data_IF_754250050500
#
_entry.id   IF_754250050500
#
_cell.length_a   1.000
_cell.length_b   1.000
_cell.length_c   1.000
_cell.angle_alpha   90.00
_cell.angle_beta   90.00
_cell.angle_gamma   90.00
#
_symmetry.space_group_name_H-M   'P 1'
#
loop_
_entity.id
_entity.type
_entity.pdbx_description
1 polymer ?
#
# COMPACT_ATOMS: atom_id res chain seq x y z
N UNK A 1 10.46 7.83 10.81
CA UNK A 1 11.60 7.53 9.61
C UNK A 1 12.59 7.76 9.38
N UNK A 2 13.62 7.31 9.54
CA UNK A 2 15.10 7.50 9.40
C UNK A 2 15.66 7.81 8.60
N UNK A 3 16.81 8.87 8.28
CA UNK A 3 17.47 9.05 7.20
C UNK A 3 18.58 8.28 7.11
N UNK A 4 19.03 7.62 7.69
CA UNK A 4 20.18 6.24 7.94
C UNK A 4 19.82 5.08 7.14
N UNK A 5 19.18 5.50 6.51
CA UNK A 5 18.39 4.04 5.16
C UNK A 5 19.68 3.34 4.54
N UNK A 6 20.34 3.93 4.40
CA UNK A 6 21.78 3.21 3.36
C UNK A 6 22.73 2.89 4.60
N UNK A 7 22.82 2.99 5.81
CA UNK A 7 23.83 2.65 6.99
C UNK A 7 22.86 1.47 7.17
N UNK A 8 21.62 1.01 6.98
CA UNK A 8 21.08 -0.04 7.43
C UNK A 8 21.10 -1.02 6.05
N UNK A 9 21.75 -0.85 4.98
CA UNK A 9 21.54 -1.32 3.89
C UNK A 9 23.31 -2.02 3.39
N UNK A 10 24.08 -1.45 5.11
CA UNK A 10 25.32 -1.95 4.94
C UNK A 10 26.38 -1.09 4.85
N UNK A 11 25.99 0.11 4.46
CA UNK A 11 27.32 1.05 3.51
C UNK A 11 27.64 2.31 5.08
N UNK A 12 28.36 2.89 4.69
CA UNK A 12 29.11 4.51 5.50
C UNK A 12 28.57 5.49 4.75
N UNK A 13 28.47 6.66 5.55
CA UNK A 13 27.22 7.16 4.95
C UNK A 13 28.06 8.68 5.77
N UNK A 14 28.85 9.51 4.94
CA UNK A 14 29.39 10.85 5.24
C UNK A 14 28.92 11.85 4.37
N UNK A 15 29.38 13.11 4.88
CA UNK A 15 28.96 14.53 4.42
C UNK A 15 27.55 14.30 4.51
N UNK A 16 26.03 14.41 5.48
CA UNK A 16 24.90 14.16 5.62
C UNK A 16 24.50 15.83 5.41
N UNK A 17 24.91 16.08 6.90
CA UNK A 17 24.59 17.46 7.29
C UNK A 17 25.35 18.59 6.55
N UNK A 18 24.52 19.41 6.57
CA UNK A 18 25.06 21.15 5.84
C UNK A 18 26.12 21.84 6.80
N UNK A 19 26.61 22.58 6.61
CA UNK A 19 27.45 23.50 7.79
C UNK A 19 26.51 24.54 8.82
N UNK A 20 27.19 24.75 9.74
CA UNK A 20 26.03 25.32 10.65
C UNK A 20 26.97 26.41 11.48
N UNK A 21 26.23 27.40 11.23
CA UNK A 21 27.02 28.74 11.92
C UNK A 21 25.81 29.23 13.06
N UNK A 22 26.40 30.28 14.09
CA UNK A 22 25.69 30.35 15.14
C UNK A 22 24.22 30.62 14.59
N UNK A 23 23.93 31.17 13.99
CA UNK A 23 22.55 31.98 13.41
C UNK A 23 21.55 30.29 12.98
N UNK A 24 22.32 29.50 12.62
CA UNK A 24 21.66 28.02 11.60
C UNK A 24 22.38 27.83 10.64
N UNK A 25 22.14 26.88 9.73
CA UNK A 25 22.16 25.84 8.73
C UNK A 25 23.03 27.11 7.45
N UNK A 26 23.75 27.17 6.89
CA UNK A 26 24.53 27.70 6.03
C UNK A 26 23.29 27.52 5.17
N UNK A 27 22.66 27.78 3.94
CA UNK A 27 22.05 27.57 3.20
C UNK A 27 20.40 27.33 3.90
N UNK A 28 20.15 27.61 4.97
CA UNK A 28 18.84 27.42 5.33
C UNK A 28 18.22 25.51 5.47
N UNK A 29 19.27 24.98 4.75
CA UNK A 29 18.43 23.20 4.92
C UNK A 29 19.24 22.65 6.06
N UNK A 30 19.11 21.46 6.73
CA UNK A 30 20.05 21.01 7.46
C UNK A 30 20.86 20.22 7.03
N UNK A 31 20.39 19.54 6.07
CA UNK A 31 21.32 18.45 4.93
C UNK A 31 21.91 19.15 3.48
N UNK A 32 22.58 18.39 2.99
CA UNK A 32 23.21 18.52 1.49
C UNK A 32 22.47 18.23 0.53
N UNK A 33 22.82 18.10 -0.21
CA UNK A 33 21.92 17.62 -1.55
C UNK A 33 22.77 15.88 -1.58
N UNK A 34 21.49 14.85 -2.21
CA UNK A 34 22.28 13.49 -2.41
C UNK A 34 23.64 13.49 -2.90
N UNK A 35 23.75 14.27 -3.88
CA UNK A 35 25.32 14.21 -5.01
C UNK A 35 26.25 14.39 -4.65
N UNK A 36 26.00 15.45 -2.98
CA UNK A 36 27.50 15.85 -2.18
C UNK A 36 27.64 14.03 -0.74
N UNK A 37 26.88 13.13 -0.92
CA UNK A 37 26.79 12.44 0.12
C UNK A 37 27.79 11.64 -0.21
N UNK A 38 28.84 11.35 0.61
CA UNK A 38 29.94 10.24 0.57
C UNK A 38 29.68 9.04 0.94
N UNK A 39 29.54 7.66 -0.14
CA UNK A 39 28.72 6.75 0.70
C UNK A 39 29.66 5.40 0.09
N UNK A 40 30.52 5.13 1.42
CA UNK A 40 31.01 3.96 1.13
C UNK A 40 30.51 2.64 1.33
N UNK A 41 30.17 1.78 -0.11
CA UNK A 41 29.14 0.65 0.18
C UNK A 41 29.94 -0.72 0.89
N UNK A 42 29.49 -1.46 1.52
CA UNK A 42 29.61 -3.14 2.36
C UNK A 42 30.58 -2.55 2.90
N UNK A 43 30.43 -2.30 3.85
CA UNK A 43 31.44 -1.95 5.34
C UNK A 43 30.84 -2.51 6.02
N UNK A 44 29.62 -3.48 6.25
CA UNK A 44 29.30 -4.18 7.16
C UNK A 44 27.92 -5.15 6.41
N UNK A 45 27.63 -5.98 7.34
CA UNK A 45 25.73 -6.75 7.10
C UNK A 45 24.81 -5.93 6.56
N UNK A 46 24.05 -5.88 5.97
CA UNK A 46 22.88 -5.23 5.46
C UNK A 46 21.73 -5.90 6.12
N UNK A 47 20.60 -5.12 7.18
CA UNK A 47 19.61 -5.51 7.46
C UNK A 47 18.29 -5.40 6.63
N UNK A 48 18.42 -4.56 5.54
CA UNK A 48 17.84 -4.16 4.73
C UNK A 48 18.29 -4.39 3.37
N UNK A 49 17.70 -4.34 2.03
CA UNK A 49 18.62 -4.37 0.96
C UNK A 49 18.57 -2.88 0.17
N UNK A 50 19.56 -2.13 -0.98
CA UNK A 50 19.66 -1.25 -1.35
C UNK A 50 18.09 -0.64 -1.81
N UNK A 51 17.84 -1.48 -2.46
CA UNK A 51 16.34 -0.80 -3.32
C UNK A 51 15.59 -0.40 -2.03
N UNK A 52 15.37 -1.49 -1.35
CA UNK A 52 14.10 -0.87 -0.29
C UNK A 52 15.17 0.44 0.62
N UNK A 53 16.20 0.83 1.05
CA UNK A 53 16.96 1.98 1.35
C UNK A 53 16.46 2.87 0.72
N UNK A 54 16.88 3.29 -0.82
CA UNK A 54 16.58 3.86 -1.69
C UNK A 54 14.96 4.32 -1.94
N UNK A 55 14.36 2.94 -1.70
CA UNK A 55 13.03 3.93 -1.74
C UNK A 55 12.60 4.28 -0.14
N UNK A 56 13.10 4.40 0.59
CA UNK A 56 12.68 4.85 1.98
C UNK A 56 13.08 6.25 1.96
N UNK A 57 14.32 6.53 1.38
CA UNK A 57 14.99 7.91 1.03
C UNK A 57 14.04 8.71 0.10
N UNK A 58 13.97 7.95 -1.25
CA UNK A 58 12.63 8.85 -2.36
C UNK A 58 11.82 9.34 -1.51
N UNK A 59 11.07 8.57 -0.43
CA UNK A 59 9.89 8.52 -0.07
C UNK A 59 9.99 9.77 0.92
N UNK A 60 10.99 9.74 2.17
CA UNK A 60 10.97 11.30 2.61
C UNK A 60 11.62 12.65 1.83
N UNK A 61 12.19 12.12 0.88
CA UNK A 61 12.83 13.53 -0.12
C UNK A 61 11.34 14.02 -0.64
N UNK A 62 10.63 13.05 -0.94
CA UNK A 62 8.99 13.30 -1.27
C UNK A 62 8.28 14.14 -0.35
N UNK A 63 8.15 13.44 0.81
CA UNK A 63 7.71 14.42 1.82
C UNK A 63 8.48 15.51 2.31
N UNK A 64 9.68 16.06 1.84
CA UNK A 64 9.95 17.75 1.95
C UNK A 64 9.40 18.75 1.37
N UNK A 65 8.93 18.11 -0.62
CA UNK A 65 8.39 18.72 -0.72
C UNK A 65 6.90 19.22 -0.50
N UNK A 66 6.24 18.42 -0.19
CA UNK A 66 4.89 18.15 0.71
C UNK A 66 4.90 18.60 2.10
N UNK A 67 5.18 19.93 2.25
CA UNK A 67 4.96 20.64 3.70
C UNK A 67 3.97 20.54 3.90
N UNK A 68 2.53 19.27 3.77
CA UNK A 68 1.91 19.23 3.76
C UNK A 68 1.84 17.98 5.07
N UNK A 69 2.83 18.22 5.92
CA UNK A 69 2.38 17.42 7.25
C UNK A 69 0.94 16.81 7.80
N UNK A 70 1.04 15.74 7.86
CA UNK A 70 0.16 14.70 8.53
C UNK A 70 -0.72 15.18 10.06
N UNK A 71 0.01 15.92 10.41
CA UNK A 71 -1.23 16.62 11.42
C UNK A 71 -2.67 17.21 10.97
N UNK A 72 -3.12 16.22 12.45
CA UNK A 72 -4.54 16.65 12.24
C UNK A 72 -4.87 18.00 11.83
N UNK A 73 -5.22 18.68 10.38
CA UNK A 73 -5.26 19.69 9.74
C UNK A 73 -6.56 20.00 10.12
N UNK A 74 -6.95 21.15 10.90
CA UNK A 74 -8.51 21.36 10.57
C UNK A 74 -9.46 22.04 9.57
N UNK A 75 -7.91 22.57 8.38
CA UNK A 75 -8.43 22.71 7.17
C UNK A 75 -8.07 22.12 5.96
N UNK A 76 -8.82 22.07 5.09
CA UNK A 76 -8.64 20.87 4.27
C UNK A 76 -7.85 21.51 3.00
N UNK A 77 -7.60 22.43 2.52
CA UNK A 77 -6.57 22.97 1.62
C UNK A 77 -5.10 24.32 2.42
N UNK A 78 -5.45 23.78 3.64
CA UNK A 78 -3.71 24.58 4.52
C UNK A 78 -2.63 23.16 3.35
N UNK A 79 -2.16 24.54 2.86
CA UNK A 79 -0.74 23.98 2.13
C UNK A 79 -0.89 23.75 1.08
N UNK A 80 -1.87 23.49 0.52
CA UNK A 80 -2.41 23.24 -1.15
C UNK A 80 -2.43 24.87 -1.57
N UNK A 81 -3.36 25.63 -1.30
CA UNK A 81 -3.42 26.78 -1.42
C UNK A 81 -2.37 28.04 -1.66
N UNK A 82 -1.64 28.38 -2.89
CA UNK A 82 -0.94 29.43 -3.28
C UNK A 82 -1.87 30.60 -3.87
N UNK A 83 -1.46 31.86 -4.01
CA UNK A 83 -1.40 33.04 -4.64
C UNK A 83 -0.35 32.56 -5.93
N UNK A 84 -0.98 33.93 -6.97
CA UNK A 84 -0.38 34.61 -8.33
C UNK A 84 0.97 34.15 -8.22
N UNK A 85 1.88 34.47 -6.74
CA UNK A 85 3.17 34.77 -6.97
C UNK A 85 4.19 33.48 -5.76
N UNK A 86 3.20 32.45 -5.61
CA UNK A 86 3.64 31.58 -4.95
C UNK A 86 3.48 31.65 -3.21
N UNK A 87 3.07 32.38 -2.65
CA UNK A 87 2.30 32.79 -1.60
C UNK A 87 1.23 31.25 -0.98
N UNK A 88 2.05 30.97 0.16
CA UNK A 88 0.69 29.71 0.61
C UNK A 88 -0.08 30.86 1.73
N UNK A 89 -1.21 30.04 1.52
CA UNK A 89 -2.57 30.83 2.71
C UNK A 89 -2.55 29.38 3.80
N UNK A 90 -2.72 30.09 5.05
CA UNK A 90 -3.30 29.54 6.10
C UNK A 90 -4.62 29.22 6.22
N UNK A 91 -5.10 28.07 6.62
CA UNK A 91 -6.32 27.60 7.75
C UNK A 91 -6.22 28.54 9.02
N UNK A 92 -7.66 29.21 9.45
CA UNK A 92 -7.49 30.25 10.81
C UNK A 92 -8.95 29.93 10.94
N UNK A 93 -9.43 30.19 12.32
CA UNK A 93 -11.00 30.44 12.85
C UNK A 93 -10.43 32.30 12.86
N UNK A 94 -11.87 32.69 12.50
CA UNK A 94 -12.14 34.31 12.49
C UNK A 94 -13.13 34.29 13.95
N UNK A 95 -12.61 33.92 15.13
CA UNK A 95 -13.29 34.44 16.32
C UNK A 95 -14.51 35.39 15.93
N UNK A 96 -15.09 36.74 15.11
CA UNK A 96 -15.34 37.76 14.99
C UNK A 96 -16.71 36.94 13.79
N UNK A 97 -16.18 36.24 12.96
CA UNK A 97 -17.03 35.79 11.94
C UNK A 97 -18.03 34.20 12.59
N UNK A 98 -16.89 33.77 13.31
CA UNK A 98 -17.46 32.51 13.79
C UNK A 98 -17.54 31.42 12.73
N UNK A 99 -16.54 31.43 12.21
CA UNK A 99 -16.21 30.72 11.01
C UNK A 99 -14.75 30.24 10.59
N UNK A 100 -14.64 29.79 9.52
CA UNK A 100 -13.41 29.13 9.08
C UNK A 100 -13.01 29.91 7.82
N UNK A 101 -11.60 30.08 7.72
CA UNK A 101 -11.05 31.21 6.71
C UNK A 101 -9.55 30.80 6.65
N UNK A 102 -9.42 30.87 5.21
CA UNK A 102 -8.10 30.96 4.84
C UNK A 102 -7.64 32.68 4.91
N UNK A 103 -6.16 32.64 5.03
CA UNK A 103 -5.67 34.17 5.46
C UNK A 103 -4.02 34.10 4.58
N UNK A 104 -3.92 34.83 3.77
CA UNK A 104 -2.95 35.05 2.92
C UNK A 104 -1.81 36.37 3.72
N UNK A 105 -0.48 35.76 4.58
CA UNK A 105 -0.36 36.94 5.79
C UNK A 105 -0.53 37.39 6.59
N UNK A 106 -0.30 39.08 6.63
CA UNK A 106 -1.45 40.07 7.67
C UNK A 106 -2.54 40.55 6.74
N UNK A 107 -2.76 40.10 5.72
CA UNK A 107 -3.50 41.29 4.76
C UNK A 107 -5.12 40.54 4.48
N UNK A 108 -5.01 39.52 3.18
CA UNK A 108 -6.46 39.28 2.62
C UNK A 108 -6.60 37.68 3.13
N UNK A 109 -8.16 37.50 3.51
CA UNK A 109 -8.71 37.04 4.35
C UNK A 109 -9.86 36.57 3.11
N UNK A 110 -10.30 34.68 2.73
CA UNK A 110 -11.50 34.32 2.41
C UNK A 110 -12.17 33.28 3.51
N UNK A 111 -13.56 33.46 3.21
CA UNK A 111 -14.06 32.05 3.65
C UNK A 111 -13.66 30.91 2.79
N UNK A 112 -12.71 29.75 3.70
CA UNK A 112 -12.88 28.38 3.79
C UNK A 112 -14.02 28.08 2.74
N UNK A 113 -15.06 27.40 3.36
CA UNK A 113 -16.44 27.22 3.01
C UNK A 113 -16.25 27.00 1.40
N UNK A 114 -15.86 28.93 0.75
CA UNK A 114 -16.44 28.77 -0.58
C UNK A 114 -15.52 28.42 -1.41
N UNK A 115 -14.12 28.52 -1.11
CA UNK A 115 -12.82 27.41 -1.77
C UNK A 115 -12.92 26.45 -1.51
N UNK A 116 -13.20 25.71 -0.24
CA UNK A 116 -13.64 24.29 -0.55
C UNK A 116 -14.47 23.68 -1.16
N UNK A 117 -15.74 24.43 -1.32
CA UNK A 117 -16.76 23.59 -1.69
C UNK A 117 -16.58 23.51 -3.37
N UNK A 118 -16.08 24.97 -3.86
CA UNK A 118 -15.68 25.00 -5.22
C UNK A 118 -14.70 24.37 -5.42
N UNK A 119 -13.54 23.86 -5.20
CA UNK A 119 -12.63 23.25 -5.41
C UNK A 119 -13.34 21.09 -5.39
N UNK A 120 -13.61 21.35 -4.02
CA UNK A 120 -14.92 19.92 -4.37
C UNK A 120 -15.54 19.60 -4.86
N UNK A 121 -16.32 20.68 -5.52
CA UNK A 121 -17.41 20.26 -6.54
C UNK A 121 -16.64 19.86 -7.95
N UNK A 122 -15.37 20.46 -8.16
CA UNK A 122 -14.52 20.75 -9.50
C UNK A 122 -14.17 19.37 -9.18
N UNK A 123 -13.05 18.76 -8.05
CA UNK A 123 -13.14 16.97 -7.80
C UNK A 123 -13.81 15.82 -8.30
N UNK A 124 -15.16 16.50 -7.87
CA UNK A 124 -16.35 15.44 -8.18
C UNK A 124 -16.49 15.52 -9.22
N UNK A 125 -16.79 16.88 -9.82
CA UNK A 125 -16.76 16.62 -11.45
C UNK A 125 -15.61 15.93 -12.46
N UNK A 126 -14.43 16.33 -12.13
CA UNK A 126 -13.19 15.34 -12.61
C UNK A 126 -13.53 14.21 -12.44
N UNK A 127 -13.29 13.79 -10.88
CA UNK A 127 -13.51 12.16 -11.12
C UNK A 127 -14.63 11.48 -11.79
N UNK A 128 -16.07 12.28 -12.13
CA UNK A 128 -16.94 11.48 -13.02
C UNK A 128 -16.09 11.97 -14.58
N UNK A 129 -15.76 12.42 -14.83
CA UNK A 129 -14.78 12.81 -16.10
C UNK A 129 -14.52 11.42 -16.81
N UNK A 130 -15.55 11.10 -17.79
CA UNK A 130 -14.99 9.88 -18.42
C UNK A 130 -13.43 8.98 -18.72
N UNK A 131 -12.81 9.88 -19.14
CA UNK A 131 -11.18 9.50 -19.01
C UNK A 131 -10.52 9.34 -17.76
N UNK A 132 -10.95 10.14 -16.72
CA UNK A 132 -10.76 9.81 -15.55
C UNK A 132 -11.31 8.13 -14.55
N UNK A 133 -12.15 8.38 -15.24
CA UNK A 133 -13.11 6.62 -15.29
C UNK A 133 -12.31 5.63 -15.70
N UNK A 134 -11.87 5.73 -16.98
CA UNK A 134 -11.16 4.82 -17.98
C UNK A 134 -9.72 4.70 -17.05
N UNK A 135 -8.94 5.65 -16.71
CA UNK A 135 -7.99 5.95 -15.76
C UNK A 135 -7.80 4.29 -14.64
N UNK A 136 -8.87 5.18 -14.34
CA UNK A 136 -9.11 4.29 -12.69
C UNK A 136 -9.47 2.94 -13.10
N UNK A 137 -10.58 2.55 -14.01
CA UNK A 137 -10.50 1.34 -14.08
C UNK A 137 -9.29 0.63 -14.68
N UNK A 138 -8.72 1.42 -15.59
CA UNK A 138 -7.57 0.64 -16.10
C UNK A 138 -6.37 0.36 -15.00
N UNK A 139 -6.40 1.71 -14.08
CA UNK A 139 -5.57 0.92 -13.07
C UNK A 139 -6.00 -0.55 -11.92
N UNK A 140 -6.87 -0.70 -11.66
CA UNK A 140 -7.85 -1.15 -11.24
C UNK A 140 -7.66 -2.55 -11.24
N UNK A 141 -7.71 -2.48 -12.67
CA UNK A 141 -7.23 -4.34 -13.68
C UNK A 141 -6.16 -4.31 -13.74
N UNK A 142 -5.03 -3.40 -13.50
CA UNK A 142 -3.63 -3.85 -13.59
C UNK A 142 -3.55 -4.29 -12.08
N UNK A 143 -4.05 -4.03 -10.94
CA UNK A 143 -3.29 -4.32 -9.48
C UNK A 143 -4.26 -5.46 -9.55
N UNK A 144 -5.26 -5.88 -10.13
CA UNK A 144 -5.86 -7.51 -9.78
C UNK A 144 -4.38 -8.01 -10.64
N UNK A 145 -4.25 -9.22 -9.67
CA UNK A 145 -3.11 -10.42 -10.40
C UNK A 145 -3.52 -11.03 -11.15
N UNK A 146 -2.33 -11.48 -12.05
CA UNK A 146 -2.77 -12.50 -13.47
C UNK A 146 -4.02 -13.28 -13.34
N UNK A 147 -5.23 -13.53 -14.60
CA UNK A 147 -6.16 -14.24 -14.33
C UNK A 147 -6.02 -15.86 -13.86
N UNK A 148 -5.97 -16.02 -12.80
CA UNK A 148 -6.16 -17.57 -12.29
C UNK A 148 -6.75 -18.25 -13.42
N UNK A 149 -5.63 -19.39 -13.54
CA UNK A 149 -6.37 -20.66 -14.66
C UNK A 149 -7.09 -20.89 -13.93
N UNK A 150 -8.42 -21.35 -14.49
CA UNK A 150 -9.74 -22.08 -13.83
C UNK A 150 -9.10 -23.65 -14.35
N UNK A 151 -7.91 -23.81 -15.15
CA UNK A 151 -7.94 -25.11 -15.07
C UNK A 151 -7.10 -25.97 -14.12
N UNK A 152 -5.96 -25.03 -13.58
CA UNK A 152 -5.33 -24.90 -11.85
C UNK A 152 -6.02 -25.61 -11.42
N UNK A 153 -7.63 -24.69 -11.05
CA UNK A 153 -8.48 -24.89 -9.59
C UNK A 153 -8.92 -26.31 -9.62
N UNK A 154 -9.44 -26.67 -11.09
CA UNK A 154 -10.01 -28.14 -11.38
C UNK A 154 -8.82 -29.16 -11.55
N UNK A 155 -7.64 -28.72 -11.83
CA UNK A 155 -6.51 -30.22 -11.69
C UNK A 155 -6.42 -30.20 -10.49
N UNK A 156 -6.38 -29.05 -9.08
CA UNK A 156 -6.10 -29.10 -7.64
C UNK A 156 -7.37 -29.95 -7.09
N UNK A 157 -8.70 -29.64 -7.30
CA UNK A 157 -9.99 -30.26 -7.23
C UNK A 157 -10.32 -31.83 -7.62
N UNK A 158 -9.63 -32.19 -8.89
CA UNK A 158 -9.55 -33.71 -8.87
C UNK A 158 -8.14 -33.97 -8.27
N UNK A 159 -7.37 -33.28 -7.79
CA UNK A 159 -6.55 -34.34 -6.85
C UNK A 159 -6.53 -34.39 -4.97
N UNK A 160 -7.84 -33.45 -4.58
CA UNK A 160 -8.11 -33.94 -3.54
C UNK A 160 -8.94 -34.81 -3.20
N UNK A 161 -9.85 -35.16 -4.65
CA UNK A 161 -10.65 -35.89 -4.41
C UNK A 161 -9.75 -37.65 -5.05
N UNK A 162 -8.96 -37.61 -4.81
CA UNK A 162 -7.93 -38.36 -5.49
C UNK A 162 -7.69 -38.50 -4.29
N UNK A 163 -6.63 -37.75 -3.16
CA UNK A 163 -6.38 -38.39 -1.64
C UNK A 163 -7.72 -38.71 -0.93
N UNK A 164 -8.83 -37.95 -0.95
CA UNK A 164 -10.16 -38.12 -0.14
C UNK A 164 -10.52 -40.05 -0.46
N UNK A 165 -10.05 -40.25 -1.80
CA UNK A 165 -10.17 -41.56 -1.87
C UNK A 165 -9.23 -42.68 -1.53
N UNK A 166 -8.02 -42.26 -1.36
CA UNK A 166 -6.95 -42.86 -1.02
C UNK A 166 -6.95 -42.98 0.42
N UNK A 167 -7.92 -42.29 1.25
CA UNK A 167 -7.88 -41.93 2.93
C UNK A 167 -8.49 -43.12 2.99
N UNK A 168 -10.05 -42.93 2.19
CA UNK A 168 -11.18 -44.15 2.49
C UNK A 168 -10.19 -45.17 2.71
N UNK A 169 -10.07 -45.99 1.43
CA UNK A 169 -9.16 -47.02 1.33
C UNK A 169 -8.27 -47.33 2.11
N UNK A 170 -7.61 -46.37 3.07
CA UNK A 170 -6.68 -46.65 3.72
C UNK A 170 -6.99 -46.94 5.27
N UNK A 171 -7.95 -46.46 5.74
CA UNK A 171 -9.11 -46.48 6.96
C UNK A 171 -9.87 -47.83 6.76
N UNK A 172 -9.95 -48.31 5.49
CA UNK A 172 -10.54 -49.62 5.23
C UNK A 172 -9.74 -50.93 5.47
N UNK A 173 -8.54 -50.54 4.86
CA UNK A 173 -7.50 -51.22 4.92
C UNK A 173 -7.10 -51.90 6.34
N UNK A 174 -7.06 -50.54 7.61
CA UNK A 174 -6.21 -50.29 8.87
C UNK A 174 -7.56 -50.78 9.64
N UNK A 175 -9.21 -51.00 9.72
CA UNK A 175 -10.25 -51.90 9.55
C UNK A 175 -9.82 -53.35 9.83
N UNK A 176 -9.30 -53.71 8.55
CA UNK A 176 -9.24 -55.69 8.18
C UNK A 176 -7.68 -55.66 8.60
N UNK A 177 -6.50 -54.74 8.86
CA UNK A 177 -5.67 -55.46 9.33
C UNK A 177 -5.95 -56.56 10.66
N UNK A 178 -5.03 -57.35 10.37
CA UNK A 178 -4.77 -58.90 11.61
C UNK A 178 -3.94 -58.00 12.61
N UNK A 179 -2.88 -57.28 12.33
CA UNK A 179 -2.10 -57.43 13.77
C UNK A 179 -1.73 -55.81 14.07
N UNK A 180 -1.50 -55.04 15.13
CA UNK A 180 -1.97 -53.85 15.43
C UNK A 180 -0.76 -53.20 14.98
N UNK A 181 0.74 -53.71 14.85
CA UNK A 181 1.49 -52.94 14.21
C UNK A 181 0.83 -52.15 12.22
N UNK A 182 0.88 -53.44 11.98
CA UNK A 182 0.26 -53.27 10.48
C UNK A 182 -1.02 -52.40 10.47
N UNK A 183 -2.29 -52.49 11.58
CA UNK A 183 -2.60 -51.21 11.48
C UNK A 183 -2.27 -49.69 11.86
N UNK A 184 -1.29 -49.80 13.06
CA UNK A 184 -0.60 -48.86 13.13
C UNK A 184 0.07 -47.66 11.95
N UNK A 185 0.51 -48.78 10.92
CA UNK A 185 1.38 -47.98 9.30
C UNK A 185 0.33 -47.59 8.55
N UNK A 186 -1.11 -48.08 8.54
CA UNK A 186 -1.79 -47.27 8.04
C UNK A 186 -1.86 -46.36 8.70
N UNK A 187 -2.39 -46.05 9.62
CA UNK A 187 -2.63 -44.81 10.68
C UNK A 187 -2.09 -43.82 10.71
N UNK A 188 -0.62 -44.27 10.37
CA UNK A 188 0.24 -43.15 9.67
C UNK A 188 0.48 -42.54 8.65
N UNK A 189 -0.28 -43.19 7.75
CA UNK A 189 -0.24 -43.22 6.30
C UNK A 189 -1.69 -42.34 5.50
N UNK A 190 -2.68 -42.24 6.76
CA UNK A 190 -3.67 -41.66 7.13
C UNK A 190 -3.72 -40.44 7.40
N UNK A 191 -2.43 -40.52 8.15
CA UNK A 191 -2.16 -38.61 8.41
C UNK A 191 -1.37 -38.17 7.70
N UNK A 192 -0.53 -38.53 7.33
CA UNK A 192 -0.02 -37.85 6.51
C UNK A 192 -1.19 -37.21 4.67
N UNK A 193 -1.87 -38.78 4.37
CA UNK A 193 -2.37 -37.95 3.53
C UNK A 193 -3.21 -36.64 3.67
N UNK A 194 -4.34 -36.98 4.89
CA UNK A 194 -5.09 -36.12 5.61
C UNK A 194 -4.12 -34.18 5.70
N UNK A 195 -2.40 -34.62 6.20
CA UNK A 195 -1.91 -33.68 5.81
C UNK A 195 -1.50 -32.62 4.25
N UNK A 196 -1.62 -33.94 3.64
CA UNK A 196 -1.24 -33.66 1.98
C UNK A 196 -3.04 -33.07 1.56
N UNK A 197 -3.97 -33.52 2.41
CA UNK A 197 -5.17 -33.37 1.92
C UNK A 197 -5.96 -31.49 2.63
N UNK A 198 -5.07 -31.13 3.55
CA UNK A 198 -5.24 -30.10 4.41
C UNK A 198 -4.66 -28.87 3.47
N UNK A 199 -3.51 -29.44 3.14
CA UNK A 199 -2.52 -28.67 1.90
C UNK A 199 -3.28 -28.06 0.86
N UNK A 200 -3.61 -28.96 -0.07
CA UNK A 200 -4.51 -28.82 -1.31
C UNK A 200 -6.00 -27.97 -0.60
N UNK A 201 -6.85 -28.05 0.49
CA UNK A 201 -7.48 -27.22 0.60
C UNK A 201 -7.69 -26.00 0.72
N UNK A 202 -6.22 -25.87 1.57
CA UNK A 202 -5.94 -24.46 2.07
C UNK A 202 -5.63 -23.60 0.63
N UNK A 203 -4.45 -24.57 -0.62
CA UNK A 203 -4.30 -23.76 -1.40
C UNK A 203 -5.35 -23.69 -2.53
N UNK A 204 -5.88 -24.15 -2.86
CA UNK A 204 -7.52 -24.34 -3.60
C UNK A 204 -8.14 -23.06 -2.92
N UNK A 205 -8.23 -23.24 -1.90
CA UNK A 205 -9.35 -21.77 -0.94
C UNK A 205 -8.36 -20.37 -1.21
N UNK A 206 -7.14 -20.34 -1.44
CA UNK A 206 -6.28 -19.52 -1.82
C UNK A 206 -6.70 -18.75 -3.32
N UNK A 207 -6.44 -19.71 -4.31
CA UNK A 207 -6.87 -19.87 -5.77
C UNK A 207 -8.03 -19.39 -5.54
N UNK A 208 -9.65 -19.96 -5.38
CA UNK A 208 -10.99 -19.06 -5.68
C UNK A 208 -10.48 -18.25 -4.87
N UNK A 209 -10.06 -17.58 -4.00
CA UNK A 209 -10.38 -15.94 -3.46
C UNK A 209 -10.10 -15.15 -4.14
N UNK A 210 -8.67 -15.48 -4.79
CA UNK A 210 -8.05 -14.85 -5.84
C UNK A 210 -8.96 -15.29 -7.04
N UNK A 211 -9.34 -15.74 -7.52
CA UNK A 211 -10.06 -15.85 -8.80
C UNK A 211 -11.38 -15.10 -8.28
N UNK A 212 -12.37 -14.92 -7.32
CA UNK A 212 -13.51 -14.43 -7.11
C UNK A 212 -12.92 -12.49 -6.95
N UNK A 213 -11.83 -12.84 -6.33
CA UNK A 213 -11.21 -10.89 -6.38
C UNK A 213 -11.29 -10.63 -7.76
N UNK A 214 -10.66 -11.36 -8.46
CA UNK A 214 -10.33 -10.88 -10.28
C UNK A 214 -11.48 -11.14 -10.65
N UNK A 215 -12.81 -11.71 -10.63
CA UNK A 215 -13.95 -11.52 -11.43
C UNK A 215 -15.15 -10.57 -11.10
N UNK A 216 -14.49 -10.34 -9.29
CA UNK A 216 -15.33 -9.08 -9.18
C UNK A 216 -15.14 -7.86 -9.43
N UNK A 217 -13.42 -8.01 -9.76
CA UNK A 217 -12.49 -6.46 -10.07
C UNK A 217 -13.03 -6.53 -11.66
N UNK A 218 -12.89 -7.32 -12.64
CA UNK A 218 -12.99 -7.22 -13.97
C UNK A 218 -14.78 -6.67 -14.06
N UNK A 219 -15.80 -7.42 -13.42
CA UNK A 219 -16.86 -6.68 -13.27
C UNK A 219 -17.39 -5.58 -12.99
N UNK A 220 -16.29 -4.92 -12.20
CA UNK A 220 -17.03 -3.37 -12.08
C UNK A 220 -16.94 -2.56 -13.32
N UNK A 221 -17.79 -1.84 -13.23
CA UNK A 221 -18.27 -0.72 -14.57
C UNK A 221 -18.26 0.55 -13.78
N UNK A 222 -17.92 1.61 -14.93
CA UNK A 222 -18.17 2.93 -14.82
C UNK A 222 -19.28 3.22 -14.18
N UNK A 223 -20.31 2.73 -14.05
CA UNK A 223 -21.40 2.97 -12.97
C UNK A 223 -21.26 2.38 -11.18
N UNK A 224 -21.09 1.64 -11.50
CA UNK A 224 -20.32 1.44 -10.11
C UNK A 224 -19.24 2.35 -9.39
N UNK A 225 -18.70 2.54 -10.31
CA UNK A 225 -17.54 4.02 -9.90
C UNK A 225 -18.33 5.22 -9.41
N UNK A 226 -18.95 5.23 -10.25
CA UNK A 226 -20.12 6.93 -10.16
C UNK A 226 -20.50 6.13 -8.67
N UNK A 227 -21.28 5.41 -8.52
CA UNK A 227 -22.48 5.20 -7.34
C UNK A 227 -21.27 5.22 -6.04
N UNK A 228 -20.28 4.33 -5.87
CA UNK A 228 -19.50 4.89 -5.02
C UNK A 228 -18.67 6.56 -4.78
N UNK A 229 -18.66 6.97 -5.75
CA UNK A 229 -18.29 8.83 -5.48
C UNK A 229 -19.39 9.13 -5.08
N UNK A 230 -20.96 8.77 -4.78
CA UNK A 230 -22.24 9.75 -4.54
C UNK A 230 -22.22 9.08 -2.81
N UNK A 231 -21.90 8.03 -2.25
CA UNK A 231 -22.46 7.51 -0.70
C UNK A 231 -21.01 8.29 -0.15
#
# INVERSE_FOLDING_TARGET
MEWQSLTYAGHTVWNVHAERNADGYVGGEKRRLRTEWIVQRDTHPALITDAEAEKLLAQLESQKTRRTRTTDRTYLLTGLLVDERGNSWHGEWDTRMDAAIYRLGKGKKIAARRVDESVLARVKLDLRAPETLQRILAVMKTLVDEPVDGRAIADKEKRLETITRKIGKLIDLQMDAADQTTAQAYARSIEQAEAERAEFVRELGELQSRAGTHASAMAITENDVVASCVA
#
